data_IF_606653791370
#
_entry.id   IF_606653791370
#
_cell.length_a   1.000
_cell.length_b   1.000
_cell.length_c   1.000
_cell.angle_alpha   90.00
_cell.angle_beta   90.00
_cell.angle_gamma   90.00
#
_symmetry.space_group_name_H-M   'P 1'
#
loop_
_entity.id
_entity.type
_entity.pdbx_description
1 polymer ?
#
# COMPACT_ATOMS: atom_id res chain seq x y z
N UNK A 1 -2.56 -4.70 -11.03
CA UNK A 1 -1.83 -3.29 -11.01
C UNK A 1 -1.46 -2.84 -9.57
N UNK A 2 -2.29 -3.09 -8.58
CA UNK A 2 -2.25 -2.61 -7.64
C UNK A 2 -0.75 -3.58 -6.67
N UNK A 3 -0.95 -4.91 -6.58
CA UNK A 3 -0.45 -5.70 -6.20
C UNK A 3 1.29 -5.73 -6.52
N UNK A 4 1.88 -5.34 -7.10
CA UNK A 4 3.32 -4.74 -7.75
C UNK A 4 4.11 -3.31 -6.70
N UNK A 5 2.54 -2.43 -6.67
CA UNK A 5 3.22 -1.03 -6.16
C UNK A 5 3.09 -1.09 -4.42
N UNK A 6 2.24 -2.14 -4.08
CA UNK A 6 2.23 -2.31 -2.59
C UNK A 6 3.32 -3.59 -2.24
N UNK A 7 3.81 -3.93 -2.57
CA UNK A 7 4.70 -5.63 -2.85
C UNK A 7 6.07 -5.04 -1.67
N UNK A 8 6.69 -3.71 -1.58
CA UNK A 8 7.63 -3.29 -1.01
C UNK A 8 7.14 -2.39 0.04
N UNK A 9 5.54 -2.13 0.44
CA UNK A 9 5.42 -1.17 1.28
C UNK A 9 5.28 -2.04 2.91
N UNK A 10 6.31 -1.44 3.23
CA UNK A 10 6.59 -1.84 4.77
C UNK A 10 6.84 -1.26 6.03
N UNK A 11 6.23 0.11 5.42
CA UNK A 11 5.46 0.98 6.80
C UNK A 11 4.66 1.87 6.01
N UNK A 12 3.69 2.49 6.79
CA UNK A 12 3.02 3.78 6.69
C UNK A 12 2.80 4.80 6.08
N UNK A 13 4.38 5.18 5.97
CA UNK A 13 4.97 6.20 5.60
C UNK A 13 5.09 5.95 3.47
N UNK A 14 5.81 4.68 3.51
CA UNK A 14 5.41 4.33 2.59
C UNK A 14 4.35 4.18 1.14
N UNK A 15 3.59 3.56 2.38
CA UNK A 15 1.82 3.49 2.32
C UNK A 15 1.12 4.74 1.39
N UNK A 16 1.41 6.02 2.31
CA UNK A 16 1.12 7.41 1.78
C UNK A 16 1.54 8.03 0.77
N UNK A 17 3.05 7.54 0.42
CA UNK A 17 3.99 8.12 -0.32
C UNK A 17 2.77 7.63 -2.06
N UNK A 18 2.78 5.94 -1.74
CA UNK A 18 2.11 5.53 -2.87
C UNK A 18 0.92 6.01 -2.99
N UNK A 19 0.20 6.20 -2.23
CA UNK A 19 -1.24 6.68 -2.18
C UNK A 19 -1.02 7.73 -2.92
N UNK A 20 -0.33 8.81 -2.31
CA UNK A 20 -0.45 10.39 -3.03
C UNK A 20 0.48 10.10 -4.43
N UNK A 21 0.52 9.38 -4.95
CA UNK A 21 1.84 9.41 -6.11
C UNK A 21 0.53 8.68 -7.03
N UNK A 22 -0.13 7.91 -6.37
CA UNK A 22 -1.50 7.28 -7.07
C UNK A 22 -2.42 8.68 -7.28
N UNK A 23 -2.92 9.28 -6.51
CA UNK A 23 -4.23 10.30 -6.13
C UNK A 23 -3.39 11.33 -7.17
N UNK A 24 -2.37 11.82 -7.38
CA UNK A 24 -1.65 12.94 -8.45
C UNK A 24 -2.22 12.17 -9.78
N UNK A 25 -1.85 10.91 -10.37
CA UNK A 25 -2.09 10.37 -11.00
C UNK A 25 -3.21 10.09 -11.58
N UNK A 26 -4.25 9.73 -10.63
CA UNK A 26 -5.39 9.31 -10.97
C UNK A 26 -6.36 9.89 -10.24
N UNK A 27 -6.42 11.25 -9.85
CA UNK A 27 -7.85 11.98 -8.95
C UNK A 27 -8.42 11.88 -9.53
N UNK A 28 -8.27 12.66 -11.01
CA UNK A 28 -9.15 12.94 -12.46
C UNK A 28 -10.40 11.98 -12.68
N UNK A 29 -10.16 10.04 -11.87
CA UNK A 29 -10.96 9.49 -12.05
C UNK A 29 -12.16 9.29 -11.40
N UNK A 30 -13.26 9.41 -12.17
CA UNK A 30 -14.58 8.70 -11.00
C UNK A 30 -14.32 7.46 -10.07
N UNK A 31 -13.23 6.62 -10.35
CA UNK A 31 -13.04 5.46 -9.44
C UNK A 31 -11.74 5.59 -8.40
N UNK A 32 -11.33 6.54 -8.73
CA UNK A 32 -10.10 6.98 -7.64
C UNK A 32 -11.14 6.32 -5.77
N UNK A 33 -11.98 6.86 -5.80
CA UNK A 33 -11.81 6.26 -4.02
C UNK A 33 -12.13 5.04 -4.05
N UNK A 34 -12.24 3.98 -4.68
CA UNK A 34 -12.23 2.76 -5.04
C UNK A 34 -10.72 2.35 -5.32
N UNK A 35 -10.22 2.68 -5.63
CA UNK A 35 -8.58 2.25 -6.37
C UNK A 35 -7.84 2.78 -4.88
N UNK A 36 -8.28 3.81 -4.27
CA UNK A 36 -7.63 4.23 -2.73
C UNK A 36 -7.86 3.68 -1.62
N UNK A 37 -9.03 3.07 -1.54
CA UNK A 37 -9.54 1.84 -0.33
C UNK A 37 -8.51 0.61 -1.30
N UNK A 38 -8.45 -0.10 -2.47
CA UNK A 38 -7.65 -1.55 -2.28
C UNK A 38 -6.74 -1.15 -2.48
N UNK A 39 -5.69 0.25 -2.04
CA UNK A 39 -3.90 0.37 -2.33
C UNK A 39 -4.15 0.58 -0.55
N UNK A 40 -5.09 0.95 -0.19
CA UNK A 40 -4.68 1.28 1.26
C UNK A 40 -5.07 -0.35 1.91
N UNK A 41 -5.82 -0.94 1.73
CA UNK A 41 -6.04 -2.46 1.95
C UNK A 41 -4.99 -3.15 1.61
N UNK A 42 -4.28 -3.01 0.79
CA UNK A 42 -3.49 -4.70 -0.03
C UNK A 42 -2.10 -3.88 0.76
N UNK A 43 -1.83 -2.33 0.80
CA UNK A 43 -0.67 -1.53 1.75
C UNK A 43 -0.42 -2.15 3.21
N UNK A 44 -1.90 -2.34 3.98
CA UNK A 44 -1.79 -2.64 5.06
C UNK A 44 -1.51 -3.79 5.54
N UNK A 45 -1.89 -4.90 4.29
CA UNK A 45 -1.74 -6.40 4.44
C UNK A 45 -0.44 -6.78 4.22
N UNK A 46 0.20 -5.28 3.51
CA UNK A 46 2.19 -5.96 2.94
C UNK A 46 2.67 -5.56 4.50
N UNK A 47 2.38 -4.25 4.80
CA UNK A 47 3.01 -3.76 6.43
C UNK A 47 2.83 -5.06 7.19
N UNK A 48 1.68 -5.23 7.33
CA UNK A 48 1.35 -6.70 8.29
C UNK A 48 2.13 -7.98 8.01
N UNK A 49 1.89 -8.09 7.15
CA UNK A 49 2.52 -9.60 6.50
C UNK A 49 4.41 -9.13 6.51
N UNK A 50 5.11 -7.83 6.55
CA UNK A 50 6.34 -7.28 6.69
C UNK A 50 6.71 -7.88 8.31
N UNK A 51 5.93 -6.92 8.85
CA UNK A 51 5.71 -7.19 10.69
C UNK A 51 5.72 -8.40 10.83
N UNK A 52 5.02 -9.44 10.18
CA UNK A 52 4.91 -10.80 10.62
C UNK A 52 5.90 -11.32 10.15
N UNK A 53 6.81 -11.23 9.33
CA UNK A 53 7.98 -12.39 8.75
C UNK A 53 8.74 -11.95 9.76
N UNK A 54 9.53 -10.73 9.75
CA UNK A 54 10.26 -9.54 10.61
C UNK A 54 10.59 -9.91 12.21
N UNK A 55 9.05 -9.92 12.43
CA UNK A 55 8.77 -10.83 14.25
C UNK A 55 9.74 -12.50 13.95
N UNK A 56 9.64 -12.88 12.73
CA UNK A 56 9.87 -14.23 13.08
C UNK A 56 11.51 -14.56 12.94
N UNK A 57 11.95 -13.66 12.30
CA UNK A 57 13.81 -13.94 11.66
C UNK A 57 14.41 -13.05 13.60
N UNK A 58 13.66 -12.91 14.34
CA UNK A 58 14.17 -12.54 15.73
C UNK A 58 13.61 -13.23 16.87
N UNK A 59 13.97 -14.79 16.33
CA UNK A 59 14.21 -15.73 17.18
C UNK A 59 15.00 -16.43 17.23
#
# INVERSE_FOLDING_TARGET
MSKELTKNCTSEAQLEKIRKGQERKFRWRDDWPEMEKAILAEGAAAITSHEAKHKTDQV
#
